data_IF_470809429615
#
_entry.id   IF_470809429615
#
_cell.length_a   1.000
_cell.length_b   1.000
_cell.length_c   1.000
_cell.angle_alpha   90.00
_cell.angle_beta   90.00
_cell.angle_gamma   90.00
#
_symmetry.space_group_name_H-M   'P 1'
#
loop_
_entity.id
_entity.type
_entity.pdbx_description
1 polymer ?
#
# COMPACT_ATOMS: atom_id res chain seq x y z
N UNK A 1 -20.69 -32.53 -30.29
CA UNK A 1 -20.13 -32.13 -29.35
C UNK A 1 -19.07 -30.95 -29.27
N UNK A 2 -20.26 -30.02 -29.96
CA UNK A 2 -19.78 -28.84 -29.87
C UNK A 2 -20.13 -27.18 -29.07
N UNK A 3 -20.60 -27.50 -28.43
CA UNK A 3 -22.12 -26.79 -27.72
C UNK A 3 -21.30 -26.94 -26.52
N UNK A 4 -20.43 -27.14 -25.39
CA UNK A 4 -19.66 -27.56 -24.56
C UNK A 4 -18.34 -26.88 -24.72
N UNK A 5 -17.63 -26.51 -25.64
CA UNK A 5 -16.33 -26.01 -25.66
C UNK A 5 -16.69 -24.38 -25.93
N UNK A 6 -17.55 -23.79 -26.48
CA UNK A 6 -17.91 -22.32 -26.72
C UNK A 6 -18.74 -21.44 -25.19
N UNK A 7 -18.97 -23.13 -24.35
CA UNK A 7 -18.66 -21.77 -23.24
C UNK A 7 -17.68 -21.93 -21.99
N UNK A 8 -16.73 -22.87 -22.54
CA UNK A 8 -15.39 -22.72 -21.93
C UNK A 8 -14.73 -21.57 -22.03
N UNK A 9 -14.91 -21.18 -23.28
CA UNK A 9 -13.93 -20.05 -23.70
C UNK A 9 -14.16 -18.72 -23.29
N UNK A 10 -15.74 -18.41 -22.52
CA UNK A 10 -15.76 -17.67 -22.25
C UNK A 10 -16.37 -17.78 -20.36
N UNK A 11 -15.32 -18.70 -20.06
CA UNK A 11 -15.37 -19.13 -18.34
C UNK A 11 -14.12 -18.27 -18.43
N UNK A 12 -13.00 -18.68 -19.24
CA UNK A 12 -11.59 -18.30 -18.79
C UNK A 12 -11.27 -16.79 -18.63
N UNK A 13 -12.19 -15.96 -19.48
CA UNK A 13 -12.05 -14.22 -19.29
C UNK A 13 -12.47 -13.94 -18.23
N UNK A 14 -13.54 -14.47 -17.18
CA UNK A 14 -13.72 -13.97 -15.84
C UNK A 14 -12.22 -14.30 -14.69
N UNK A 15 -12.01 -15.16 -14.98
CA UNK A 15 -10.75 -16.13 -14.23
C UNK A 15 -9.60 -15.46 -13.92
N UNK A 16 -9.43 -14.53 -15.01
CA UNK A 16 -8.44 -13.69 -15.10
C UNK A 16 -8.23 -12.19 -14.47
N UNK A 17 -10.05 -11.72 -14.14
CA UNK A 17 -9.86 -10.72 -13.44
C UNK A 17 -10.01 -10.63 -12.30
N UNK A 18 -10.04 -12.34 -11.44
CA UNK A 18 -10.52 -12.15 -9.83
C UNK A 18 -8.54 -12.38 -9.34
N UNK A 19 -7.76 -12.74 -10.20
CA UNK A 19 -6.65 -12.93 -9.74
C UNK A 19 -5.66 -11.29 -9.56
N UNK A 20 -6.22 -10.66 -10.13
CA UNK A 20 -5.32 -9.18 -9.16
C UNK A 20 -5.57 -8.65 -8.68
N UNK A 21 -6.80 -8.77 -7.45
CA UNK A 21 -7.35 -7.83 -6.82
C UNK A 21 -6.48 -8.07 -4.98
N UNK A 22 -5.67 -8.51 -5.16
CA UNK A 22 -4.43 -8.42 -3.84
C UNK A 22 -2.94 -7.56 -4.50
N UNK A 23 -3.26 -6.36 -5.42
CA UNK A 23 -1.74 -5.43 -5.47
C UNK A 23 -2.01 -4.93 -4.26
N UNK A 24 -1.60 -5.30 -3.24
CA UNK A 24 -1.56 -4.19 -1.81
C UNK A 24 -0.16 -3.52 -1.97
N UNK A 25 -0.29 -1.94 -2.38
CA UNK A 25 0.63 -0.73 -2.50
C UNK A 25 1.89 -1.23 -1.62
N UNK A 26 3.25 -2.05 -1.63
CA UNK A 26 4.47 -1.97 -1.30
C UNK A 26 4.15 -0.50 -0.84
N UNK A 27 4.04 0.23 -1.66
CA UNK A 27 4.13 1.88 -0.80
C UNK A 27 4.35 1.93 0.71
N UNK A 28 3.42 1.42 1.44
CA UNK A 28 3.21 2.29 2.80
C UNK A 28 3.65 0.92 3.78
N UNK A 29 5.05 0.28 3.24
CA UNK A 29 6.05 -0.68 4.21
C UNK A 29 6.92 0.25 4.16
N UNK A 30 7.47 1.38 3.68
CA UNK A 30 8.46 2.43 3.85
C UNK A 30 7.81 3.52 4.84
N UNK A 31 8.46 3.74 5.98
CA UNK A 31 7.90 4.47 6.88
C UNK A 31 6.71 4.15 7.84
N UNK A 32 6.39 2.97 8.05
CA UNK A 32 5.56 2.25 8.72
C UNK A 32 5.96 1.76 10.34
N UNK A 33 6.37 2.30 11.55
CA UNK A 33 6.63 1.71 12.76
C UNK A 33 5.42 1.08 13.76
N UNK A 34 6.23 0.73 14.73
CA UNK A 34 5.63 0.17 15.44
C UNK A 34 5.47 1.35 16.89
N UNK A 35 6.14 2.04 16.86
CA UNK A 35 6.20 2.70 18.45
C UNK A 35 6.21 4.35 17.72
N UNK A 36 5.69 5.04 18.48
CA UNK A 36 5.83 6.51 18.54
C UNK A 36 7.16 7.13 18.12
N UNK A 37 8.54 6.60 18.72
CA UNK A 37 9.77 7.29 18.80
C UNK A 37 10.32 6.75 18.00
N UNK A 38 10.08 5.83 17.10
CA UNK A 38 10.90 5.25 16.25
C UNK A 38 10.36 6.05 14.85
N UNK A 39 8.79 6.38 14.82
CA UNK A 39 8.12 7.50 13.89
C UNK A 39 8.85 8.70 14.01
N UNK A 40 9.08 8.91 15.06
CA UNK A 40 9.77 10.32 15.57
C UNK A 40 10.91 10.78 15.05
N UNK A 41 11.78 9.50 15.38
CA UNK A 41 13.47 9.65 14.95
C UNK A 41 13.08 9.49 13.24
N UNK A 42 12.52 9.01 12.41
CA UNK A 42 12.29 8.89 11.61
C UNK A 42 11.64 10.27 10.72
N UNK A 43 11.45 11.09 11.39
CA UNK A 43 10.32 12.26 10.93
C UNK A 43 11.70 13.10 11.23
N UNK A 44 12.62 13.40 12.26
CA UNK A 44 13.88 14.16 12.20
C UNK A 44 14.61 13.55 11.51
N UNK A 45 15.27 12.19 10.77
CA UNK A 45 16.07 11.85 9.96
C UNK A 45 15.38 12.33 8.33
N UNK A 46 14.18 12.61 7.95
CA UNK A 46 13.56 12.95 6.92
C UNK A 46 13.33 14.64 6.13
N UNK A 47 13.81 14.90 7.60
CA UNK A 47 13.61 16.54 7.90
C UNK A 47 11.88 16.65 7.64
N UNK A 48 11.41 16.38 8.57
CA UNK A 48 9.62 16.61 8.39
C UNK A 48 9.58 17.06 9.89
N UNK A 49 8.37 17.58 10.44
CA UNK A 49 7.58 17.70 11.02
C UNK A 49 6.29 16.81 11.99
N UNK A 50 6.65 15.93 13.08
CA UNK A 50 5.66 15.39 13.57
C UNK A 50 5.79 14.25 13.70
N UNK A 51 4.30 13.37 13.81
CA UNK A 51 3.75 12.06 13.45
C UNK A 51 2.77 11.99 13.04
N UNK A 52 1.89 10.81 12.28
CA UNK A 52 0.72 10.25 12.50
C UNK A 52 0.10 9.32 12.58
N UNK A 53 -0.79 8.94 13.25
CA UNK A 53 -1.48 7.58 13.23
C UNK A 53 -2.19 6.76 11.99
N UNK A 54 -1.89 5.62 11.42
CA UNK A 54 -2.51 5.54 10.24
C UNK A 54 -2.88 4.07 11.12
N UNK A 55 -4.37 3.21 11.04
CA UNK A 55 -4.65 2.21 11.67
C UNK A 55 -3.64 1.77 13.07
N UNK A 56 -3.13 0.91 12.79
CA UNK A 56 -1.97 0.91 14.09
C UNK A 56 -0.63 0.70 14.02
N UNK A 57 -0.66 1.62 12.96
CA UNK A 57 0.99 2.21 12.49
C UNK A 57 1.35 3.55 12.93
N UNK A 58 2.63 3.63 13.43
CA UNK A 58 3.07 5.12 13.31
C UNK A 58 3.75 5.31 11.92
N UNK A 59 3.26 6.57 11.24
CA UNK A 59 4.13 7.51 10.09
C UNK A 59 4.87 8.45 10.67
N UNK A 60 6.05 8.93 10.15
CA UNK A 60 6.63 9.85 10.15
C UNK A 60 5.71 11.05 10.00
N UNK A 61 6.79 12.03 9.94
CA UNK A 61 5.56 13.50 9.25
C UNK A 61 3.82 13.78 9.36
N UNK A 62 3.79 14.96 9.07
CA UNK A 62 2.21 15.49 10.06
C UNK A 62 1.15 14.69 9.16
N UNK A 63 1.28 14.13 8.71
CA UNK A 63 0.35 13.65 7.49
C UNK A 63 0.70 12.75 6.30
N UNK A 64 -0.10 12.14 5.72
CA UNK A 64 0.62 11.27 4.90
C UNK A 64 0.49 11.87 3.26
N UNK A 65 0.03 13.41 3.18
CA UNK A 65 0.30 13.72 2.07
C UNK A 65 2.17 14.72 1.98
N UNK A 66 2.22 14.95 3.49
CA UNK A 66 3.38 15.64 3.74
C UNK A 66 4.74 14.24 3.80
N UNK A 67 4.15 13.03 4.05
CA UNK A 67 4.94 12.21 4.12
C UNK A 67 5.60 11.47 2.75
N UNK A 68 4.35 11.94 1.74
CA UNK A 68 5.04 11.08 0.19
C UNK A 68 5.37 12.51 -0.36
N UNK A 69 5.81 13.39 0.35
CA UNK A 69 6.80 14.26 -0.03
C UNK A 69 7.83 14.08 -0.21
N UNK A 70 8.58 13.18 0.88
CA UNK A 70 10.16 13.12 1.38
C UNK A 70 10.29 11.33 0.97
N UNK A 71 9.31 10.43 0.94
CA UNK A 71 9.87 9.27 0.64
C UNK A 71 9.50 9.08 -0.96
N UNK A 72 9.07 9.85 -1.73
CA UNK A 72 9.06 9.49 -3.40
C UNK A 72 10.47 10.19 -3.82
N UNK A 73 11.39 11.35 -2.96
CA UNK A 73 12.51 11.23 -3.55
C UNK A 73 13.32 9.86 -3.92
#
# INVERSE_FOLDING_TARGET
MTFVFKKIKTLTFFFFLFLNFNLSSNAHVKGTFSTEKEAEKKSLELGCEGIHKNQDKWLPCENEKELHRYLRK
#
